data_IF_373430422288
#
_entry.id   IF_373430422288
#
_cell.length_a   1.000
_cell.length_b   1.000
_cell.length_c   1.000
_cell.angle_alpha   90.00
_cell.angle_beta   90.00
_cell.angle_gamma   90.00
#
_symmetry.space_group_name_H-M   'P 1'
#
loop_
_entity.id
_entity.type
_entity.pdbx_description
1 polymer ?
#
# COMPACT_ATOMS: atom_id res chain seq x y z
N UNK A 1 14.97 -5.08 72.41
CA UNK A 1 15.00 -4.18 70.91
C UNK A 1 15.85 -5.39 70.16
N UNK A 2 15.11 -6.36 69.55
CA UNK A 2 15.89 -6.88 68.21
C UNK A 2 16.16 -6.11 67.47
N UNK A 3 17.47 -5.54 67.14
CA UNK A 3 18.14 -5.53 65.95
C UNK A 3 18.16 -6.32 64.72
N UNK A 4 17.32 -5.70 64.33
CA UNK A 4 17.24 -6.63 62.32
C UNK A 4 18.12 -6.12 61.86
N UNK A 5 19.33 -7.13 61.29
CA UNK A 5 20.43 -6.95 60.28
C UNK A 5 19.59 -7.07 58.94
N UNK A 6 19.19 -6.12 58.47
CA UNK A 6 18.78 -6.10 57.18
C UNK A 6 20.13 -6.35 56.44
N UNK A 7 20.23 -7.51 55.77
CA UNK A 7 21.05 -7.94 54.89
C UNK A 7 21.26 -6.87 53.64
N UNK A 8 22.35 -6.64 53.48
CA UNK A 8 22.95 -5.57 52.27
C UNK A 8 22.72 -6.89 50.72
N UNK A 9 23.03 -5.52 49.71
CA UNK A 9 22.68 -5.79 48.34
C UNK A 9 24.31 -6.87 48.02
N UNK A 10 24.53 -8.10 47.62
CA UNK A 10 25.44 -8.77 47.00
C UNK A 10 25.98 -8.65 46.22
N UNK A 11 27.36 -8.22 45.25
CA UNK A 11 27.95 -8.65 44.49
C UNK A 11 27.21 -9.30 43.20
N UNK A 12 26.64 -10.46 43.43
CA UNK A 12 26.02 -11.48 43.08
C UNK A 12 24.67 -11.07 42.47
N UNK A 13 24.01 -10.77 43.79
CA UNK A 13 22.50 -10.22 43.26
C UNK A 13 22.66 -9.23 42.15
N UNK A 14 22.90 -8.22 42.46
CA UNK A 14 23.51 -7.32 41.41
C UNK A 14 23.87 -7.36 39.96
N UNK A 15 24.82 -8.54 40.05
CA UNK A 15 25.36 -9.28 38.68
C UNK A 15 23.89 -9.97 37.93
N UNK A 16 23.68 -11.03 38.98
CA UNK A 16 22.04 -11.39 38.56
C UNK A 16 21.22 -10.15 37.82
N UNK A 17 20.94 -9.73 38.89
CA UNK A 17 20.00 -8.80 38.09
C UNK A 17 20.25 -7.89 37.34
N UNK A 18 21.40 -7.47 36.83
CA UNK A 18 21.70 -7.07 35.70
C UNK A 18 21.64 -8.25 34.60
N UNK A 19 22.37 -9.09 34.57
CA UNK A 19 21.58 -10.39 33.64
C UNK A 19 20.70 -10.11 33.14
N UNK A 20 19.79 -10.50 34.09
CA UNK A 20 18.09 -10.72 34.23
C UNK A 20 17.44 -9.37 33.02
N UNK A 21 18.46 -8.15 33.61
CA UNK A 21 17.52 -6.89 32.93
C UNK A 21 18.20 -6.79 31.51
N UNK A 22 19.39 -7.44 30.99
CA UNK A 22 19.73 -7.23 29.63
C UNK A 22 18.81 -8.35 29.15
N UNK A 23 19.16 -9.55 29.18
CA UNK A 23 18.39 -10.45 28.76
C UNK A 23 16.40 -9.65 28.49
N UNK A 24 16.11 -9.60 29.48
CA UNK A 24 14.60 -8.98 29.30
C UNK A 24 14.38 -7.52 28.01
N UNK A 25 15.54 -6.78 28.35
CA UNK A 25 15.52 -5.62 27.37
C UNK A 25 15.79 -5.58 25.91
N UNK A 26 16.69 -7.48 25.75
CA UNK A 26 17.02 -7.34 24.35
C UNK A 26 15.69 -8.16 23.40
N UNK A 27 15.11 -9.19 24.50
CA UNK A 27 13.39 -9.27 24.36
C UNK A 27 12.62 -8.66 23.75
N UNK A 28 12.85 -7.59 24.85
CA UNK A 28 11.95 -5.99 24.30
C UNK A 28 12.42 -5.35 23.63
N UNK A 29 13.48 -5.28 23.24
CA UNK A 29 13.36 -4.64 21.75
C UNK A 29 13.25 -4.97 20.28
N UNK A 30 13.89 -6.52 20.22
CA UNK A 30 13.71 -7.43 19.12
C UNK A 30 12.25 -7.69 19.27
N UNK A 31 11.30 -7.76 20.56
CA UNK A 31 9.72 -8.15 19.78
C UNK A 31 8.99 -6.53 19.15
N UNK A 32 9.39 -5.37 20.01
CA UNK A 32 9.27 -3.99 19.27
C UNK A 32 9.72 -4.05 17.68
N UNK A 33 11.04 -4.40 17.31
CA UNK A 33 11.52 -4.48 15.90
C UNK A 33 11.25 -5.34 15.14
N UNK A 34 10.38 -6.40 15.32
CA UNK A 34 9.62 -7.49 14.49
C UNK A 34 8.09 -6.86 14.91
N UNK A 35 7.57 -6.33 15.17
CA UNK A 35 6.52 -5.41 15.21
C UNK A 35 6.54 -4.33 13.86
N UNK A 36 7.60 -3.29 14.50
CA UNK A 36 7.64 -2.58 13.50
C UNK A 36 8.07 -2.68 12.08
N UNK A 37 8.95 -3.89 11.56
CA UNK A 37 8.98 -4.81 10.21
C UNK A 37 7.68 -5.44 9.95
N UNK A 38 6.97 -6.25 10.69
CA UNK A 38 5.53 -6.32 10.47
C UNK A 38 4.48 -5.74 10.04
N UNK A 39 4.29 -4.09 10.56
CA UNK A 39 3.73 -3.07 10.40
C UNK A 39 3.61 -2.53 8.99
N UNK A 40 5.51 -2.07 8.91
CA UNK A 40 6.29 -1.57 7.61
C UNK A 40 6.21 -2.56 6.56
N UNK A 41 6.27 -3.67 6.50
CA UNK A 41 5.52 -4.82 5.38
C UNK A 41 3.94 -4.88 5.41
N UNK A 42 3.12 -4.71 6.05
CA UNK A 42 1.69 -4.40 6.36
C UNK A 42 1.34 -3.64 4.87
N UNK A 43 1.84 -2.05 5.47
CA UNK A 43 1.31 -1.27 4.92
C UNK A 43 1.91 -1.23 3.59
N UNK A 44 3.26 -1.57 3.16
CA UNK A 44 3.97 -1.69 1.70
C UNK A 44 2.65 -2.56 1.05
N UNK A 45 2.17 -3.76 1.43
CA UNK A 45 1.09 -4.75 0.77
C UNK A 45 0.04 -4.29 0.49
N UNK A 46 -0.90 -3.39 1.77
CA UNK A 46 -1.64 -2.35 1.37
C UNK A 46 -1.72 -1.62 0.28
N UNK A 47 -0.62 -1.08 0.45
CA UNK A 47 -0.20 0.26 -0.72
C UNK A 47 -0.49 -0.33 -2.37
N UNK A 48 0.46 -1.43 -2.39
CA UNK A 48 -0.02 -2.29 -3.49
C UNK A 48 -1.40 -2.91 -3.99
N UNK A 49 -1.80 -3.07 -3.27
CA UNK A 49 -3.50 -3.66 -3.27
C UNK A 49 -4.40 -2.07 -3.38
N UNK A 50 -3.90 -1.09 -2.74
CA UNK A 50 -5.22 -0.02 -2.94
C UNK A 50 -4.78 0.48 -4.56
N UNK A 51 -3.82 0.62 -4.80
CA UNK A 51 -3.11 0.74 -6.28
C UNK A 51 -3.63 -0.02 -7.09
N UNK A 52 -3.98 -1.43 -6.99
CA UNK A 52 -4.33 -2.57 -8.33
C UNK A 52 -6.03 -2.32 -8.14
N UNK A 53 -6.66 -1.86 -6.83
CA UNK A 53 -8.16 -2.10 -6.95
C UNK A 53 -8.51 -0.28 -7.59
N UNK A 54 -7.21 0.55 -7.83
CA UNK A 54 -7.45 1.78 -8.29
C UNK A 54 -8.04 1.67 -9.55
N UNK A 55 -6.58 1.11 -10.21
CA UNK A 55 -6.55 0.77 -11.48
C UNK A 55 -7.75 -0.15 -11.89
N UNK A 56 -8.25 -1.05 -11.06
CA UNK A 56 -9.60 -1.75 -11.83
C UNK A 56 -10.64 -1.17 -11.36
N UNK A 57 -10.50 -0.10 -10.79
CA UNK A 57 -11.90 0.85 -10.68
C UNK A 57 -11.83 1.83 -11.63
N UNK A 58 -10.80 2.27 -12.39
CA UNK A 58 -10.54 3.30 -13.35
C UNK A 58 -10.79 2.28 -15.12
N UNK A 59 -10.00 1.06 -15.26
CA UNK A 59 -10.37 0.42 -16.10
C UNK A 59 -12.04 0.02 -16.13
N UNK A 60 -12.95 -0.48 -15.51
CA UNK A 60 -14.24 -0.44 -14.93
C UNK A 60 -14.74 0.45 -15.39
N UNK A 61 -14.62 1.25 -14.89
CA UNK A 61 -15.34 2.71 -15.18
C UNK A 61 -15.29 3.18 -16.52
N UNK A 62 -14.07 3.22 -17.07
CA UNK A 62 -14.03 3.51 -18.72
C UNK A 62 -15.20 2.34 -19.45
N UNK A 63 -14.44 1.11 -18.92
CA UNK A 63 -15.07 0.09 -20.22
C UNK A 63 -16.69 0.29 -19.70
N UNK A 64 -17.44 0.62 -18.37
CA UNK A 64 -19.24 0.68 -18.70
C UNK A 64 -19.74 1.70 -18.78
N UNK A 65 -19.15 2.70 -19.31
CA UNK A 65 -19.26 3.93 -19.70
C UNK A 65 -18.88 3.77 -21.32
N UNK A 66 -18.47 3.56 -22.21
CA UNK A 66 -18.26 2.72 -23.65
C UNK A 66 -19.47 2.77 -24.35
N UNK A 67 -19.61 3.74 -25.77
CA UNK A 67 -20.33 4.55 -26.56
C UNK A 67 -20.09 4.01 -28.26
N UNK A 68 -20.63 3.50 -28.41
CA UNK A 68 -21.07 3.51 -29.74
C UNK A 68 -20.79 4.63 -30.80
N UNK A 69 -19.98 5.96 -30.62
CA UNK A 69 -20.03 6.98 -30.98
C UNK A 69 -18.65 7.40 -31.84
N UNK A 70 -18.62 7.37 -32.91
CA UNK A 70 -17.74 7.72 -33.71
C UNK A 70 -16.90 9.31 -33.69
N UNK A 71 -15.76 9.25 -33.76
CA UNK A 71 -14.74 10.51 -33.55
C UNK A 71 -14.24 10.89 -34.01
N UNK A 72 -13.81 12.16 -34.26
CA UNK A 72 -12.32 12.71 -35.49
C UNK A 72 -11.10 12.75 -34.34
N UNK A 73 -10.12 12.47 -35.41
CA UNK A 73 -8.73 12.74 -34.27
C UNK A 73 -8.03 13.90 -34.43
N UNK A 74 -7.12 14.14 -34.26
CA UNK A 74 -6.06 15.22 -34.22
C UNK A 74 -5.92 15.79 -35.68
N UNK A 75 -5.98 15.28 -36.90
CA UNK A 75 -5.82 15.47 -37.91
C UNK A 75 -7.31 14.93 -39.09
N UNK A 76 -8.98 15.06 -38.33
CA UNK A 76 -9.82 15.19 -39.04
C UNK A 76 -10.00 13.81 -39.53
N UNK A 77 -9.26 12.61 -39.15
CA UNK A 77 -10.08 11.71 -39.56
C UNK A 77 -10.95 10.54 -38.53
N UNK A 78 -11.87 9.61 -39.61
CA UNK A 78 -12.83 9.48 -38.46
C UNK A 78 -12.57 7.81 -37.94
N UNK A 79 -12.17 7.43 -36.57
CA UNK A 79 -12.17 6.65 -35.62
C UNK A 79 -13.58 6.05 -35.29
N UNK A 80 -12.81 4.63 -35.72
CA UNK A 80 -14.24 3.88 -34.80
C UNK A 80 -14.52 4.08 -33.26
N UNK A 81 -16.13 3.82 -32.89
CA UNK A 81 -15.94 3.59 -30.76
C UNK A 81 -15.15 2.75 -30.46
N UNK A 82 -14.52 2.28 -31.20
CA UNK A 82 -13.61 0.75 -30.09
C UNK A 82 -12.22 0.33 -31.36
N UNK A 83 -11.25 0.57 -30.69
CA UNK A 83 -9.99 -0.13 -31.53
C UNK A 83 -9.26 -0.63 -30.79
N UNK A 84 -8.33 -1.29 -31.39
CA UNK A 84 -7.12 -1.73 -30.34
C UNK A 84 -5.80 -2.07 -31.50
N UNK A 85 -4.43 -2.04 -31.13
CA UNK A 85 -3.94 -1.68 -31.97
C UNK A 85 -2.66 -2.77 -31.25
N UNK A 86 -2.31 -3.45 -31.97
CA UNK A 86 -1.39 -4.75 -31.32
C UNK A 86 0.26 -4.19 -31.88
N UNK A 87 0.53 -3.54 -33.21
CA UNK A 87 1.52 -3.52 -33.81
C UNK A 87 2.50 -2.20 -34.05
N UNK A 88 1.88 -1.34 -33.33
CA UNK A 88 2.42 0.10 -33.18
C UNK A 88 2.71 0.67 -31.89
N UNK A 89 4.35 0.78 -31.62
CA UNK A 89 5.03 0.91 -30.65
C UNK A 89 4.77 2.75 -30.16
N UNK A 90 4.00 2.95 -30.43
CA UNK A 90 3.70 4.60 -30.44
C UNK A 90 2.24 4.45 -30.27
N UNK A 91 1.42 3.62 -30.56
CA UNK A 91 -0.15 3.59 -30.56
C UNK A 91 -0.39 3.17 -28.97
N UNK A 92 -1.35 3.64 -28.44
CA UNK A 92 -2.60 3.01 -27.27
C UNK A 92 -2.58 1.51 -27.67
N UNK A 93 -2.82 0.54 -27.06
CA UNK A 93 -2.61 -0.79 -27.30
C UNK A 93 -4.55 -0.55 -27.55
N UNK A 94 -5.38 0.13 -26.61
CA UNK A 94 -7.31 0.27 -27.02
C UNK A 94 -7.57 1.49 -26.52
N UNK A 95 -8.22 1.69 -27.75
CA UNK A 95 -8.65 3.19 -27.54
C UNK A 95 -10.08 3.19 -27.66
N UNK A 96 -11.00 3.60 -27.26
CA UNK A 96 -12.63 3.54 -27.00
C UNK A 96 -13.05 5.18 -26.70
N UNK A 97 -14.65 5.17 -27.42
CA UNK A 97 -15.11 6.67 -26.76
C UNK A 97 -16.31 6.57 -25.80
N UNK A 98 -15.81 7.48 -24.47
CA UNK A 98 -16.91 7.04 -23.50
C UNK A 98 -18.10 8.05 -23.00
N UNK A 99 -19.30 7.92 -22.77
CA UNK A 99 -20.17 8.60 -22.69
C UNK A 99 -19.89 9.93 -21.80
N UNK A 100 -18.49 9.72 -20.99
CA UNK A 100 -18.52 11.11 -20.21
C UNK A 100 -19.31 11.45 -18.85
N UNK A 101 -19.77 12.33 -18.56
CA UNK A 101 -20.31 13.02 -17.65
C UNK A 101 -21.50 13.59 -17.85
N UNK A 102 -22.54 13.53 -17.30
CA UNK A 102 -24.11 14.52 -17.60
C UNK A 102 -23.50 16.03 -17.35
N UNK A 103 -23.19 16.57 -18.56
CA UNK A 103 -23.56 18.10 -18.43
C UNK A 103 -24.34 18.62 -17.18
N UNK A 104 -23.97 19.60 -16.25
CA UNK A 104 -25.16 20.39 -15.58
C UNK A 104 -25.21 20.91 -15.56
N UNK A 105 -25.27 21.73 -16.75
CA UNK A 105 -25.34 23.20 -17.23
C UNK A 105 -26.49 23.10 -18.12
N UNK A 106 -26.86 22.42 -18.76
CA UNK A 106 -28.48 22.00 -19.52
C UNK A 106 -28.46 22.51 -20.65
#
# INVERSE_FOLDING_TARGET
MANRRDGGLTLIEFLIAVAVFAVLSALAYSGLNNVLLTSSHARAESDRLTRLQMTMRYLQRDIDQIVNRRVRDQYGDQRPPLESTVAAEEAPLLSFTRAGWTNPAG
#
